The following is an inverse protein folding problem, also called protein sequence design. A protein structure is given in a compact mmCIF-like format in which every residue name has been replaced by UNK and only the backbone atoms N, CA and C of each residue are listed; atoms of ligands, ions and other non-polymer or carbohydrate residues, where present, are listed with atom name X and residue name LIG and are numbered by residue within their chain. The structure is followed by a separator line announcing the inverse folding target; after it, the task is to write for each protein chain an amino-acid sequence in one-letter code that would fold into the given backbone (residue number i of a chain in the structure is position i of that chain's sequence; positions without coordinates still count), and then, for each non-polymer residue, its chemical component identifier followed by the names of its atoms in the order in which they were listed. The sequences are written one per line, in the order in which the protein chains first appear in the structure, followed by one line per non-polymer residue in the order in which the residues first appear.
data_IF_893977832838
#
_entry.id   IF_893977832838
#
_cell.length_a   1.000
_cell.length_b   1.000
_cell.length_c   1.000
_cell.angle_alpha   90.00
_cell.angle_beta   90.00
_cell.angle_gamma   90.00
#
_symmetry.space_group_name_H-M   'P 1'
#
loop_
_entity.id
_entity.type
_entity.pdbx_description
1 polymer ?
#
# COMPACT_ATOMS: atom_id res chain seq x y z
N UNK A 1 -14.90 3.86 -32.99
CA UNK A 1 -14.06 4.31 -32.20
C UNK A 1 -12.57 4.18 -31.99
N UNK A 2 -11.85 4.60 -32.59
CA UNK A 2 -10.47 3.88 -32.48
C UNK A 2 -9.64 3.46 -31.43
N UNK A 3 -9.11 2.33 -31.50
CA UNK A 3 -8.31 1.35 -30.32
C UNK A 3 -6.92 2.02 -30.72
N UNK A 4 -6.69 2.90 -29.72
CA UNK A 4 -4.99 3.52 -29.99
C UNK A 4 -3.66 2.43 -29.73
N UNK A 5 -3.29 2.13 -30.91
CA UNK A 5 -1.91 0.89 -30.85
C UNK A 5 -1.13 1.74 -29.89
N UNK A 6 -0.55 0.48 -29.02
CA UNK A 6 0.02 0.39 -28.25
C UNK A 6 1.94 0.31 -28.66
N UNK A 7 1.70 0.37 -29.91
CA UNK A 7 3.46 0.26 -30.34
C UNK A 7 4.12 1.41 -30.79
N UNK A 8 3.74 2.62 -30.60
CA UNK A 8 4.75 3.75 -30.49
C UNK A 8 5.41 4.40 -29.44
N UNK A 9 6.44 3.34 -28.66
CA UNK A 9 7.29 3.78 -28.18
C UNK A 9 8.64 3.30 -29.11
N UNK A 10 9.28 4.30 -30.07
CA UNK A 10 10.43 3.89 -30.69
C UNK A 10 11.70 4.66 -29.84
N UNK A 11 12.60 4.02 -28.99
CA UNK A 11 14.02 4.13 -29.28
C UNK A 11 14.03 5.25 -28.02
N UNK A 12 13.88 5.44 -26.66
CA UNK A 12 14.95 5.99 -25.83
C UNK A 12 15.98 5.41 -25.38
N UNK A 13 17.42 5.80 -25.79
CA UNK A 13 18.76 5.30 -25.59
C UNK A 13 18.51 4.41 -23.89
N UNK A 14 18.78 3.42 -23.81
CA UNK A 14 18.49 2.53 -22.11
C UNK A 14 19.98 2.75 -21.76
N UNK A 15 19.88 3.95 -20.92
CA UNK A 15 20.55 4.07 -19.98
C UNK A 15 20.53 3.12 -18.70
N UNK A 16 21.22 2.14 -19.09
CA UNK A 16 20.84 1.09 -18.29
C UNK A 16 22.17 1.18 -16.85
N UNK A 17 21.43 1.90 -15.66
CA UNK A 17 21.80 2.06 -14.79
C UNK A 17 22.84 1.03 -14.29
N UNK A 18 23.46 1.02 -13.59
CA UNK A 18 25.26 0.69 -13.99
C UNK A 18 25.27 0.40 -12.23
N UNK A 19 26.16 0.18 -11.56
CA UNK A 19 26.20 0.21 -9.90
C UNK A 19 26.07 1.30 -9.33
N UNK A 20 26.48 2.44 -9.84
CA UNK A 20 26.56 3.90 -9.45
C UNK A 20 24.83 4.38 -9.38
N UNK A 21 23.82 3.99 -10.22
CA UNK A 21 22.74 3.67 -10.11
C UNK A 21 21.85 4.08 -8.62
N UNK A 22 20.91 4.97 -8.64
CA UNK A 22 19.86 4.86 -7.47
C UNK A 22 19.37 3.68 -6.98
N UNK A 23 19.09 3.75 -5.62
CA UNK A 23 18.27 1.92 -5.63
C UNK A 23 16.42 3.08 -5.22
N UNK A 24 15.64 2.80 -5.39
CA UNK A 24 14.43 3.03 -5.22
C UNK A 24 13.65 2.66 -4.45
N UNK A 25 13.31 3.15 -3.43
CA UNK A 25 12.94 2.19 -1.97
C UNK A 25 11.15 2.36 -1.87
N UNK A 26 10.62 1.61 -2.60
CA UNK A 26 9.26 1.85 -2.68
C UNK A 26 8.34 1.51 -1.36
N UNK A 27 8.26 1.99 -0.28
CA UNK A 27 7.41 1.70 0.99
C UNK A 27 5.79 1.83 0.66
N UNK A 28 4.97 0.51 0.62
CA UNK A 28 3.84 0.71 0.49
C UNK A 28 2.96 0.51 1.19
N UNK A 29 2.02 1.58 2.02
CA UNK A 29 1.06 1.82 2.44
C UNK A 29 -0.07 0.87 1.72
N UNK A 30 -0.78 -0.04 2.50
CA UNK A 30 -1.84 -0.38 1.36
C UNK A 30 -2.88 0.50 1.51
N UNK A 31 -3.49 0.57 0.01
CA UNK A 31 -4.56 1.11 -0.36
C UNK A 31 -4.06 2.96 -0.89
N UNK A 32 -2.67 3.13 -0.93
CA UNK A 32 -1.93 4.15 -1.40
C UNK A 32 -1.15 4.27 -2.56
N UNK A 33 -2.24 3.70 -3.36
CA UNK A 33 -1.61 3.38 -5.13
C UNK A 33 -0.52 2.40 -5.80
N UNK A 34 -0.01 2.15 -4.19
CA UNK A 34 1.17 1.05 -4.59
C UNK A 34 1.13 -0.40 -5.33
N UNK A 35 -0.02 -0.75 -5.75
CA UNK A 35 -0.39 -1.58 -6.49
C UNK A 35 0.09 -1.33 -8.24
N UNK A 36 -0.38 -0.56 -8.11
CA UNK A 36 -0.51 0.79 -9.93
C UNK A 36 1.19 0.64 -9.75
N UNK A 37 2.26 1.14 -8.83
CA UNK A 37 3.53 1.17 -9.29
C UNK A 37 3.89 -0.78 -9.17
N UNK A 38 3.81 -1.01 -8.06
CA UNK A 38 4.32 -2.48 -8.93
C UNK A 38 4.01 -3.10 -9.77
N UNK A 39 2.87 -3.43 -10.28
CA UNK A 39 2.38 -3.32 -11.55
C UNK A 39 3.06 -3.10 -13.09
N UNK A 40 3.54 -1.42 -12.68
CA UNK A 40 4.64 -0.90 -13.63
C UNK A 40 5.36 -1.24 -13.94
N UNK A 41 6.22 -1.65 -12.57
CA UNK A 41 7.48 -2.08 -12.42
C UNK A 41 7.59 -3.88 -13.04
N UNK A 42 6.97 -4.35 -13.02
CA UNK A 42 6.51 -5.72 -12.75
C UNK A 42 6.50 -5.77 -14.45
N UNK A 43 6.20 -4.52 -15.72
CA UNK A 43 5.74 -4.78 -16.39
C UNK A 43 7.03 -4.27 -17.60
N UNK A 44 7.81 -3.56 -16.83
CA UNK A 44 8.69 -2.37 -17.93
C UNK A 44 10.07 -2.42 -17.40
N UNK A 45 10.03 -2.76 -15.66
CA UNK A 45 11.38 -3.13 -15.35
C UNK A 45 12.45 -4.02 -16.14
N UNK A 46 13.50 -3.82 -16.44
CA UNK A 46 14.31 -5.14 -16.91
C UNK A 46 14.54 -6.14 -16.17
N UNK A 47 14.80 -7.28 -16.69
CA UNK A 47 14.61 -8.39 -15.62
C UNK A 47 16.10 -8.38 -14.55
N UNK A 48 15.92 -8.58 -13.32
CA UNK A 48 16.87 -8.53 -12.13
C UNK A 48 16.78 -7.04 -11.07
N UNK A 49 16.34 -5.86 -12.30
CA UNK A 49 16.59 -4.89 -11.71
C UNK A 49 15.42 -4.34 -11.02
N UNK A 50 13.85 -5.12 -10.54
CA UNK A 50 13.05 -4.83 -9.89
C UNK A 50 12.58 -6.13 -8.88
N UNK A 51 12.52 -5.57 -7.80
CA UNK A 51 12.07 -6.68 -6.84
C UNK A 51 11.27 -6.57 -5.77
N UNK A 52 10.28 -6.95 -5.99
CA UNK A 52 8.81 -7.42 -4.71
C UNK A 52 8.62 -8.10 -4.00
N UNK A 53 9.58 -7.37 -2.49
CA UNK A 53 9.44 -8.51 -1.39
C UNK A 53 8.03 -8.49 -0.80
N UNK A 54 8.52 -10.15 -0.78
CA UNK A 54 7.16 -10.81 -0.38
C UNK A 54 6.58 -10.82 1.22
N UNK A 55 5.78 -11.14 1.70
CA UNK A 55 5.21 -11.04 3.24
C UNK A 55 5.76 -12.61 3.78
N UNK A 56 6.41 -12.76 4.84
CA UNK A 56 7.13 -13.60 5.72
C UNK A 56 5.97 -15.04 5.76
N UNK A 57 5.56 -15.99 5.95
CA UNK A 57 4.46 -17.05 6.36
C UNK A 57 5.13 -17.64 7.18
N UNK A 58 3.84 -18.24 8.23
CA UNK A 58 4.17 -19.18 9.64
C UNK A 58 4.91 -18.82 10.70
N UNK A 59 4.97 -18.85 11.59
CA UNK A 59 5.41 -18.85 13.01
C UNK A 59 6.18 -18.03 13.08
N UNK A 60 7.47 -18.13 12.05
CA UNK A 60 8.82 -17.32 12.42
C UNK A 60 8.49 -16.20 11.87
N UNK A 61 7.10 -15.43 11.84
CA UNK A 61 7.19 -13.90 11.57
C UNK A 61 6.85 -13.19 12.97
N UNK A 62 6.65 -14.18 14.16
CA UNK A 62 6.98 -13.59 15.22
C UNK A 62 8.29 -13.19 15.72
N UNK A 63 9.31 -13.75 15.10
CA UNK A 63 10.60 -13.70 15.70
C UNK A 63 11.68 -12.93 14.59
N UNK A 64 11.13 -12.60 13.41
CA UNK A 64 11.77 -12.04 12.24
C UNK A 64 11.07 -11.18 11.75
N UNK A 65 12.02 -10.51 10.67
CA UNK A 65 11.35 -9.18 10.02
C UNK A 65 10.19 -10.06 9.37
N UNK A 66 8.72 -9.29 9.00
CA UNK A 66 7.97 -9.39 8.30
C UNK A 66 8.11 -9.91 6.48
N UNK A 67 9.20 -9.39 6.07
CA UNK A 67 9.22 -9.54 4.63
C UNK A 67 10.00 -11.22 4.38
N UNK A 68 10.13 -11.55 3.71
CA UNK A 68 10.98 -12.97 3.00
C UNK A 68 11.36 -12.06 1.59
N UNK A 69 13.21 -11.99 1.47
CA UNK A 69 13.73 -11.69 0.42
C UNK A 69 14.04 -13.09 -0.73
N UNK A 70 13.24 -14.20 -0.60
CA UNK A 70 13.45 -15.67 -1.05
C UNK A 70 13.27 -14.94 -2.52
N UNK A 71 14.32 -15.26 -2.94
CA UNK A 71 14.24 -14.85 -4.92
C UNK A 71 14.88 -13.50 -5.22
N UNK A 72 15.17 -13.23 -4.18
CA UNK A 72 15.99 -11.65 -4.43
C UNK A 72 17.37 -11.99 -5.52
N UNK A 73 17.36 -11.03 -6.49
CA UNK A 73 17.92 -10.82 -7.54
C UNK A 73 19.70 -10.33 -6.72
N UNK A 74 20.67 -10.19 -7.18
CA UNK A 74 21.79 -9.83 -6.94
C UNK A 74 21.48 -8.33 -6.10
N UNK A 75 21.72 -7.67 -5.18
CA UNK A 75 21.04 -6.54 -4.65
C UNK A 75 22.03 -5.06 -5.58
N UNK A 76 23.55 -5.67 -5.93
CA UNK A 76 24.27 -5.06 -6.97
C UNK A 76 23.23 -4.66 -8.31
N UNK A 77 22.73 -5.55 -8.96
CA UNK A 77 21.84 -5.31 -9.78
C UNK A 77 20.52 -4.83 -9.98
N UNK A 78 19.51 -4.69 -8.31
CA UNK A 78 18.28 -4.02 -8.33
C UNK A 78 18.97 -2.38 -8.22
N UNK A 79 17.60 -1.68 -9.37
CA UNK A 79 17.32 -0.24 -9.34
C UNK A 79 16.10 -0.12 -8.21
N UNK A 80 15.00 -1.08 -8.15
CA UNK A 80 14.35 -0.71 -7.28
C UNK A 80 13.68 -2.04 -6.23
N UNK A 81 12.88 -1.48 -5.40
CA UNK A 81 12.75 -2.61 -4.50
C UNK A 81 11.04 -2.04 -3.90
N UNK A 82 10.44 -2.95 -3.95
CA UNK A 82 8.76 -2.40 -3.46
C UNK A 82 8.24 -3.61 -2.59
N UNK A 83 7.89 -3.16 -1.15
CA UNK A 83 6.55 -4.22 -0.54
C UNK A 83 5.71 -3.01 0.35
N UNK A 84 4.46 -4.07 0.79
CA UNK A 84 3.82 -3.51 1.80
C UNK A 84 4.92 -3.69 3.03
N UNK A 85 5.52 -4.70 3.15
CA UNK A 85 6.42 -5.43 4.06
C UNK A 85 7.77 -4.91 4.71
N UNK A 86 8.05 -3.98 3.18
CA UNK A 86 9.43 -3.62 3.04
C UNK A 86 10.03 -2.83 4.60
N UNK A 87 11.04 -3.52 5.30
CA UNK A 87 11.43 -2.81 6.25
C UNK A 87 12.86 -1.94 6.37
N UNK A 88 12.90 -0.86 6.80
CA UNK A 88 14.25 -0.23 7.54
C UNK A 88 15.71 -1.16 6.63
N UNK A 89 15.69 -2.33 7.78
CA UNK A 89 16.68 -3.37 7.57
C UNK A 89 17.00 -3.65 6.28
N UNK A 90 16.47 -3.94 5.13
CA UNK A 90 16.74 -4.28 3.85
C UNK A 90 17.61 -3.39 2.64
N UNK A 91 17.64 -1.96 3.60
CA UNK A 91 18.41 -0.79 2.94
C UNK A 91 20.13 -1.71 3.08
N UNK A 92 20.56 -2.28 4.05
CA UNK A 92 22.01 -2.39 4.57
C UNK A 92 21.68 -3.52 3.13
N UNK A 93 21.50 -4.27 2.52
CA UNK A 93 21.27 -4.92 1.25
C UNK A 93 22.10 -4.06 0.08
N UNK A 94 21.70 -3.04 0.10
CA UNK A 94 22.26 -1.98 -0.81
C UNK A 94 23.38 -0.73 -0.35
N UNK A 95 24.08 -0.98 0.50
CA UNK A 95 25.25 -0.82 0.96
C UNK A 95 26.33 0.08 -0.37
N UNK A 96 26.56 1.20 0.09
CA UNK A 96 27.16 1.96 -0.95
C UNK A 96 26.64 2.78 -2.10
N UNK A 97 25.48 2.61 -2.31
CA UNK A 97 24.65 2.83 -3.40
C UNK A 97 23.47 4.36 -2.84
N UNK A 98 22.94 5.42 -3.59
CA UNK A 98 22.53 6.67 -2.84
C UNK A 98 20.68 5.37 -3.05
N UNK A 99 20.45 5.74 -1.74
CA UNK A 99 18.79 4.91 -1.40
C UNK A 99 17.81 5.91 -1.36
N UNK A 100 16.92 6.02 -2.29
CA UNK A 100 15.49 6.74 -3.12
C UNK A 100 14.65 6.63 -2.34
N UNK A 101 14.07 6.83 -1.13
CA UNK A 101 13.03 6.23 -0.58
C UNK A 101 11.95 7.02 -1.00
N UNK A 102 11.02 6.48 -0.99
CA UNK A 102 9.58 7.08 -1.92
C UNK A 102 8.55 6.26 -1.34
N UNK A 103 7.42 6.92 -0.61
CA UNK A 103 5.79 6.73 -0.18
C UNK A 103 4.90 7.40 -0.62
N UNK A 104 3.83 7.00 -0.86
CA UNK A 104 2.50 7.44 -0.87
C UNK A 104 1.26 7.30 0.29
N UNK A 105 1.07 8.41 0.58
CA UNK A 105 -0.41 8.59 1.76
C UNK A 105 -1.36 8.67 1.17
N UNK A 106 -2.37 8.74 1.80
CA UNK A 106 -3.38 8.81 2.16
C UNK A 106 -4.39 9.30 3.07
N UNK A 107 -5.43 10.15 2.76
CA UNK A 107 -6.49 11.13 3.97
C UNK A 107 -7.12 9.49 4.45
N UNK A 108 -6.80 9.35 5.70
CA UNK A 108 -7.61 8.72 5.94
C UNK A 108 -8.79 8.23 6.08
N UNK A 109 -9.96 9.11 5.55
CA UNK A 109 -11.24 9.14 5.24
C UNK A 109 -11.12 8.14 4.01
N UNK A 110 -10.53 8.72 2.89
CA UNK A 110 -10.85 7.86 1.76
C UNK A 110 -9.97 6.85 2.13
N UNK A 111 -8.74 6.54 2.65
CA UNK A 111 -8.32 5.26 2.84
C UNK A 111 -9.09 3.96 3.50
N UNK A 112 -9.94 4.29 4.29
CA UNK A 112 -10.86 3.43 5.42
C UNK A 112 -12.06 3.35 4.14
N UNK A 113 -12.52 3.82 3.50
CA UNK A 113 -13.19 4.08 2.33
C UNK A 113 -12.54 2.56 1.04
N UNK A 114 -11.78 2.87 0.77
CA UNK A 114 -11.34 1.89 -0.23
C UNK A 114 -10.25 1.03 0.72
N UNK A 115 -10.26 0.61 1.88
CA UNK A 115 -10.18 -0.80 2.25
C UNK A 115 -10.96 -1.24 2.42
N UNK A 116 -12.27 -0.85 3.13
CA UNK A 116 -13.49 -1.26 3.19
C UNK A 116 -13.96 -2.10 1.86
N UNK A 117 -13.74 -1.14 0.75
CA UNK A 117 -14.59 -1.74 -0.76
C UNK A 117 -13.42 -2.92 -1.30
N UNK A 118 -12.47 -2.75 -0.85
CA UNK A 118 -11.36 -3.79 -1.53
C UNK A 118 -11.74 -5.20 -0.67
N UNK A 119 -11.88 -5.02 0.83
CA UNK A 119 -12.33 -6.61 1.92
C UNK A 119 -13.54 -6.72 1.46
N UNK A 120 -14.50 -5.79 1.17
CA UNK A 120 -16.08 -6.21 0.54
C UNK A 120 -15.50 -6.77 -0.51
N UNK A 121 -15.14 -6.52 -1.98
CA UNK A 121 -14.85 -7.42 -2.88
C UNK A 121 -14.52 -8.70 -3.09
N UNK A 122 -13.19 -8.80 -2.10
CA UNK A 122 -12.47 -9.89 -1.61
C UNK A 122 -13.28 -11.03 -1.05
N UNK A 123 -14.46 -9.99 -0.17
CA UNK A 123 -15.39 -11.60 0.53
C UNK A 123 -16.31 -11.61 -0.56
N UNK A 124 -17.05 -10.72 -0.86
CA UNK A 124 -18.07 -11.59 -1.98
C UNK A 124 -17.25 -12.47 -3.25
N UNK A 125 -16.21 -11.75 -3.73
CA UNK A 125 -15.65 -13.48 -4.84
C UNK A 125 -15.12 -14.62 -4.05
N UNK A 126 -15.30 -14.85 -2.66
CA UNK A 126 -15.15 -15.60 -1.89
C UNK A 126 -16.35 -16.33 -1.54
N UNK A 127 -17.53 -15.92 -1.75
CA UNK A 127 -18.80 -16.36 -1.01
C UNK A 127 -19.32 -15.94 0.14
N UNK A 128 -18.42 -15.16 0.42
CA UNK A 128 -18.83 -14.17 2.42
C UNK A 128 -19.51 -13.55 2.01
N UNK A 129 -20.42 -13.32 3.11
CA UNK A 129 -21.25 -11.81 3.18
C UNK A 129 -20.95 -10.46 3.10
N UNK A 130 -21.36 -9.48 2.30
CA UNK A 130 -20.78 -8.10 2.95
C UNK A 130 -20.98 -7.99 4.26
N UNK A 131 -20.28 -6.46 5.01
CA UNK A 131 -21.03 -6.60 6.01
C UNK A 131 -20.65 -4.44 5.82
N UNK A 132 -21.80 -3.96 7.10
CA UNK A 132 -21.76 -2.27 6.97
C UNK A 132 -20.40 -1.66 7.37
N UNK A 133 -20.23 -0.54 6.74
CA UNK A 133 -19.02 -0.06 6.30
C UNK A 133 -18.51 0.62 8.46
N UNK A 134 -19.96 0.81 8.75
CA UNK A 134 -19.48 1.38 10.69
C UNK A 134 -18.82 0.04 11.66
N UNK A 135 -19.69 -1.56 10.76
CA UNK A 135 -18.94 -2.49 11.90
C UNK A 135 -17.24 -2.62 11.32
N UNK A 136 -17.09 -2.72 9.70
CA UNK A 136 -15.62 -2.36 9.42
C UNK A 136 -14.90 -1.53 10.25
N UNK A 137 -15.50 -0.13 10.56
CA UNK A 137 -14.61 0.81 10.79
C UNK A 137 -14.61 0.47 12.70
N UNK A 138 -15.49 0.21 13.19
CA UNK A 138 -15.12 0.08 14.62
C UNK A 138 -14.33 -1.16 14.71
N UNK A 139 -14.00 -2.29 13.78
CA UNK A 139 -13.27 -3.19 13.62
C UNK A 139 -11.62 -3.28 13.20
N UNK A 140 -11.41 -1.64 13.47
CA UNK A 140 -10.15 -1.38 12.36
C UNK A 140 -9.36 -0.68 13.70
N UNK A 141 -8.20 -0.59 13.53
CA UNK A 141 -7.17 0.25 13.98
C UNK A 141 -7.19 1.25 13.95
N UNK A 142 -6.99 2.46 15.03
CA UNK A 142 -6.77 3.79 14.39
C UNK A 142 -5.53 3.82 14.50
N UNK A 143 -5.34 5.35 13.77
CA UNK A 143 -4.01 5.60 13.46
C UNK A 143 -3.08 4.57 12.66
N UNK A 144 -3.54 3.61 11.94
CA UNK A 144 -3.64 2.48 10.43
C UNK A 144 -2.37 3.27 10.16
N UNK A 145 -1.82 4.05 9.46
CA UNK A 145 -0.94 4.54 8.64
C UNK A 145 0.61 4.70 9.84
N UNK A 146 0.01 5.46 10.19
CA UNK A 146 0.70 5.72 11.14
C UNK A 146 1.48 4.56 12.01
N UNK A 147 0.62 3.64 12.34
CA UNK A 147 0.97 2.40 13.21
C UNK A 147 1.89 1.25 12.17
N UNK A 148 1.25 1.45 10.65
CA UNK A 148 1.93 0.61 10.28
C UNK A 148 3.27 1.19 9.14
N UNK A 149 3.52 2.22 9.14
CA UNK A 149 4.90 2.63 8.84
C UNK A 149 5.78 2.34 9.64
N UNK A 150 5.26 2.47 11.81
CA UNK A 150 6.13 2.09 12.49
C UNK A 150 6.80 0.94 12.63
N UNK A 151 5.82 0.23 12.73
CA UNK A 151 5.61 -1.53 12.53
C UNK A 151 6.17 -2.39 11.64
N UNK A 152 6.19 -1.62 10.85
CA UNK A 152 6.59 -2.53 8.98
C UNK A 152 7.59 -2.16 8.21
N UNK A 153 7.93 -0.69 8.39
CA UNK A 153 9.09 0.05 7.79
C UNK A 153 10.31 0.07 8.78
N UNK A 154 9.99 0.69 10.03
CA UNK A 154 10.74 0.94 11.00
C UNK A 154 10.77 -0.26 11.80
N UNK A 155 10.09 -1.03 11.70
CA UNK A 155 10.09 -2.26 12.58
C UNK A 155 9.90 -2.39 13.83
N UNK A 156 9.84 -1.45 14.57
CA UNK A 156 9.20 -1.25 15.77
C UNK A 156 8.40 -2.04 16.13
N UNK A 157 8.90 -2.93 17.55
CA UNK A 157 7.61 -4.19 18.25
C UNK A 157 6.59 -3.85 18.62
N UNK A 158 5.67 -4.64 18.58
CA UNK A 158 4.18 -4.58 19.00
C UNK A 158 4.23 -3.54 20.09
N UNK A 159 5.16 -4.27 21.55
CA UNK A 159 5.15 -4.02 23.09
C UNK A 159 5.65 -2.45 23.27
N UNK A 160 6.57 -2.33 22.20
CA UNK A 160 6.81 -0.75 22.35
C UNK A 160 6.28 0.07 21.76
N UNK A 161 5.51 0.00 20.68
CA UNK A 161 4.51 0.58 19.94
C UNK A 161 3.18 0.69 21.03
N UNK A 162 3.03 0.31 22.26
CA UNK A 162 1.98 -0.07 23.19
C UNK A 162 2.10 1.11 24.04
N UNK A 163 3.59 0.96 24.62
CA UNK A 163 4.24 1.94 25.55
C UNK A 163 4.46 3.13 24.86
N UNK A 164 4.40 3.46 23.78
CA UNK A 164 4.76 4.86 23.02
C UNK A 164 3.51 5.75 22.70
N UNK A 165 3.54 6.98 23.85
CA UNK A 165 2.74 8.48 23.44
C UNK A 165 2.08 8.60 21.66
N UNK A 166 1.45 9.37 21.78
CA UNK A 166 0.97 9.82 20.18
C UNK A 166 1.97 11.25 19.91
N UNK A 167 2.72 11.62 20.74
CA UNK A 167 3.81 12.68 19.96
C UNK A 167 4.76 11.61 19.92
N UNK A 168 5.25 10.72 20.60
CA UNK A 168 6.57 10.25 20.42
C UNK A 168 6.22 9.17 19.18
N UNK A 169 4.66 8.71 18.63
CA UNK A 169 4.78 8.57 17.25
C UNK A 169 4.77 8.91 16.19
N UNK A 170 4.65 10.66 16.49
CA UNK A 170 4.33 11.30 15.30
C UNK A 170 6.09 11.62 15.53
N UNK A 171 6.97 11.95 16.12
CA UNK A 171 8.26 12.79 15.87
C UNK A 171 8.94 12.17 15.42
N UNK A 172 8.68 10.16 15.65
CA UNK A 172 9.31 9.46 15.01
C UNK A 172 9.13 9.27 13.22
N UNK A 173 7.77 9.29 13.08
CA UNK A 173 7.09 8.84 11.66
C UNK A 173 7.99 10.29 11.07
N UNK A 174 7.61 11.31 11.46
CA UNK A 174 7.63 12.45 11.02
C UNK A 174 9.02 13.01 10.45
N UNK A 175 10.08 13.11 11.54
CA UNK A 175 11.98 12.60 11.25
C UNK A 175 11.94 12.01 10.24
N UNK A 176 11.25 10.58 10.53
CA UNK A 176 11.43 9.67 9.37
C UNK A 176 11.42 10.17 7.90
N UNK A 177 10.05 10.32 7.55
CA UNK A 177 9.78 10.88 6.46
C UNK A 177 10.54 12.20 6.05
N UNK A 178 11.05 12.98 6.77
CA UNK A 178 11.58 14.23 6.07
C UNK A 178 13.05 13.53 5.55
N UNK A 179 13.57 12.41 5.38
CA UNK A 179 14.63 11.88 4.98
C UNK A 179 14.47 10.98 3.82
N UNK A 180 13.04 10.87 3.11
CA UNK A 180 12.82 10.69 1.84
C UNK A 180 12.89 11.28 0.86
N UNK A 181 13.45 11.10 0.08
CA UNK A 181 13.35 11.38 -1.32
C UNK A 181 12.06 11.50 -2.61
N UNK A 182 10.89 11.00 -1.89
CA UNK A 182 9.84 11.25 -2.33
C UNK A 182 8.40 10.78 -0.94
N UNK A 183 7.77 11.94 -0.65
CA UNK A 183 6.12 11.55 -0.02
C UNK A 183 4.98 12.53 -0.74
N UNK A 184 4.01 11.83 -1.33
CA UNK A 184 2.95 12.38 -1.49
C UNK A 184 1.87 12.19 -1.37
N UNK A 185 0.47 12.66 -1.45
CA UNK A 185 -0.87 12.03 -1.59
C UNK A 185 -0.54 11.11 -2.94
N UNK A 186 -1.53 9.83 -2.78
CA UNK A 186 -1.83 8.88 -3.83
C UNK A 186 -2.24 9.15 -4.59
N UNK A 187 -2.48 10.10 -5.33
CA UNK A 187 -2.75 10.84 -6.51
C UNK A 187 -1.74 11.74 -7.16
N UNK A 188 -0.57 12.17 -6.66
CA UNK A 188 0.93 12.16 -6.89
C UNK A 188 1.43 10.69 -7.62
N UNK A 189 0.70 9.45 -7.82
CA UNK A 189 1.22 8.86 -7.94
C UNK A 189 1.94 8.66 -9.53
N UNK A 190 1.42 9.42 -10.14
CA UNK A 190 2.10 9.53 -11.63
C UNK A 190 3.77 10.66 -11.59
N UNK A 191 3.41 11.56 -11.15
CA UNK A 191 4.23 12.41 -10.53
C UNK A 191 5.61 11.55 -10.26
N UNK A 192 5.36 10.58 -8.70
CA UNK A 192 6.43 9.50 -8.73
C UNK A 192 6.85 8.92 -9.90
N UNK A 193 6.07 7.98 -10.35
CA UNK A 193 6.36 7.16 -11.69
C UNK A 193 7.29 8.41 -12.50
N UNK A 194 6.85 9.58 -12.87
CA UNK A 194 7.64 10.31 -13.86
C UNK A 194 9.14 10.35 -13.31
N UNK A 195 9.27 10.84 -12.31
CA UNK A 195 10.57 11.06 -11.44
C UNK A 195 11.54 9.87 -11.47
N UNK A 196 10.80 9.01 -11.21
CA UNK A 196 12.12 7.72 -11.36
C UNK A 196 12.25 6.87 -12.74
N UNK A 197 11.50 7.32 -13.72
CA UNK A 197 11.14 6.66 -15.27
C UNK A 197 12.34 6.81 -15.79
N UNK A 198 13.20 7.70 -16.19
CA UNK A 198 14.72 7.73 -16.74
C UNK A 198 15.30 6.64 -16.03
N UNK A 199 15.73 6.71 -14.48
CA UNK A 199 16.74 6.23 -14.02
C UNK A 199 16.20 5.01 -14.13
N UNK A 200 15.03 4.39 -14.26
CA UNK A 200 14.59 2.97 -14.09
C UNK A 200 14.66 2.18 -15.31
N UNK A 201 14.61 2.95 -16.33
CA UNK A 201 14.47 2.93 -18.00
C UNK A 201 13.30 2.25 -18.12
N UNK A 202 12.32 3.17 -17.52
CA UNK A 202 10.96 2.56 -18.31
C UNK A 202 9.77 3.47 -18.14
N UNK A 203 8.67 3.11 -19.07
CA UNK A 203 7.66 4.51 -19.88
C UNK A 203 7.09 5.37 -17.86
N UNK A 204 7.16 6.52 -18.38
CA UNK A 204 6.68 7.48 -17.57
C UNK A 204 5.44 7.47 -16.83
N UNK A 205 4.40 7.14 -17.50
CA UNK A 205 3.04 6.99 -16.91
C UNK A 205 2.68 5.64 -16.70
N UNK A 206 2.28 5.23 -15.66
CA UNK A 206 1.85 4.01 -14.65
C UNK A 206 -0.01 3.96 -15.53
N UNK A 207 -0.41 2.78 -16.19
CA UNK A 207 -1.85 3.21 -16.25
C UNK A 207 -2.65 2.56 -14.43
N UNK A 208 -3.47 3.70 -14.23
CA UNK A 208 -3.94 3.07 -12.83
C UNK A 208 -4.72 2.07 -12.47
N UNK A 209 -4.41 1.03 -11.59
CA UNK A 209 -5.10 -0.09 -11.14
C UNK A 209 -5.92 0.06 -9.86
N UNK A 210 -6.65 -0.67 -9.74
CA UNK A 210 -7.65 -0.96 -8.73
C UNK A 210 -8.87 0.75 -8.78
N UNK A 211 -9.19 0.94 -9.62
CA UNK A 211 -9.83 2.82 -9.09
C UNK A 211 -11.23 1.56 -9.21
N UNK A 212 -11.91 3.03 -8.40
CA UNK A 212 -13.64 2.25 -7.75
C UNK A 212 -14.23 1.82 -9.50
N UNK A 213 -14.25 2.22 -10.47
CA UNK A 213 -14.75 2.09 -11.86
C UNK A 213 -14.62 0.55 -11.90
N UNK A 214 -13.34 0.13 -11.42
CA UNK A 214 -13.62 -1.42 -11.88
C UNK A 214 -13.78 -2.59 -10.85
N UNK A 215 -14.79 -1.88 -9.76
CA UNK A 215 -15.73 -2.71 -9.11
C UNK A 215 -17.12 -2.69 -9.03
N UNK A 216 -16.90 -4.11 -9.91
CA UNK A 216 -18.90 -4.60 -10.30
C UNK A 216 -19.66 -4.37 -8.70
N UNK A 217 -20.92 -3.89 -9.11
CA UNK A 217 -22.00 -4.04 -7.72
C UNK A 217 -22.30 -5.37 -7.59
N UNK A 218 -22.62 -5.94 -6.89
CA UNK A 218 -23.07 -7.08 -6.14
C UNK A 218 -24.58 -7.05 -5.70
N UNK A 219 -25.57 -7.77 -6.26
CA UNK A 219 -27.01 -7.34 -5.81
C UNK A 219 -26.67 -7.18 -4.26
N UNK A 220 -26.41 -7.83 -3.28
CA UNK A 220 -26.37 -7.36 -1.88
C UNK A 220 -25.28 -6.41 -1.73
N UNK A 221 -24.49 -5.54 -1.97
CA UNK A 221 -23.31 -4.82 -1.52
C UNK A 221 -22.90 -3.85 -3.21
N UNK A 222 -22.92 -2.39 -2.99
CA UNK A 222 -22.20 -1.70 -3.89
C UNK A 222 -20.62 -0.89 -3.09
N UNK A 223 -19.98 -0.94 -4.28
CA UNK A 223 -18.55 -0.03 -3.21
C UNK A 223 -19.08 1.31 -2.68
N UNK A 224 -18.55 1.89 -1.75
CA UNK A 224 -18.72 2.91 -1.38
C UNK A 224 -17.57 4.39 -1.83
N UNK A 225 -18.25 5.16 -2.34
CA UNK A 225 -17.37 6.66 -2.00
C UNK A 225 -17.73 7.60 -0.17
N UNK A 226 -16.50 8.74 -0.15
CA UNK A 226 -16.80 9.28 0.64
C UNK A 226 -17.75 10.15 0.78
N UNK A 227 -18.69 10.72 -0.32
CA UNK A 227 -19.46 11.58 -0.59
C UNK A 227 -20.94 10.09 0.43
N UNK A 228 -21.12 8.90 0.03
CA UNK A 228 -21.61 7.85 0.54
C UNK A 228 -21.74 7.98 2.21
N UNK A 229 -20.44 8.92 2.67
CA UNK A 229 -20.66 8.68 4.61
C UNK A 229 -21.26 9.68 4.57
N UNK A 230 -21.81 10.07 5.92
CA UNK A 230 -22.78 10.92 6.95
C UNK A 230 -21.36 12.32 6.97
N UNK A 231 -21.85 13.40 7.20
CA UNK A 231 -20.41 14.23 8.06
C UNK A 231 -20.07 13.74 9.05
N UNK A 232 -20.92 13.42 10.15
CA UNK A 232 -20.92 13.00 11.05
C UNK A 232 -19.80 11.66 11.74
N UNK A 233 -19.78 10.71 10.37
CA UNK A 233 -18.90 9.66 10.54
C UNK A 233 -17.57 10.44 9.95
N UNK A 234 -17.58 11.15 8.64
CA UNK A 234 -16.31 11.57 8.40
C UNK A 234 -15.61 12.40 9.23
N UNK A 235 -16.18 13.51 10.23
CA UNK A 235 -15.71 14.22 11.53
C UNK A 235 -14.96 13.18 12.82
N UNK A 236 -15.77 12.33 12.48
CA UNK A 236 -15.37 10.92 13.88
C UNK A 236 -14.07 10.22 13.46
N UNK A 237 -13.82 10.05 12.23
CA UNK A 237 -13.09 9.46 11.54
C UNK A 237 -11.92 10.29 11.49
N UNK A 238 -11.86 11.37 11.21
CA UNK A 238 -10.42 12.23 11.19
C UNK A 238 -10.03 12.56 13.03
N UNK A 239 -11.31 12.53 13.83
CA UNK A 239 -10.91 13.20 15.16
C UNK A 239 -10.11 11.63 15.92
N UNK A 240 -10.32 10.54 15.44
CA UNK A 240 -10.00 8.92 16.29
C UNK A 240 -9.24 8.87 15.55
N UNK A 241 -8.65 9.38 14.09
CA UNK A 241 -7.41 9.05 13.48
C UNK A 241 -6.48 9.92 13.20
N UNK A 242 -6.58 10.72 14.38
CA UNK A 242 -5.60 12.23 14.06
C UNK A 242 -4.02 12.08 13.98
N UNK A 243 -3.79 11.36 14.48
CA UNK A 243 -2.55 11.01 13.67
C UNK A 243 -1.73 10.76 12.29
N UNK A 244 -2.88 9.87 11.78
CA UNK A 244 -2.72 9.84 9.82
C UNK A 244 -3.35 11.25 9.77
N UNK A 245 -4.58 11.63 10.16
CA UNK A 245 -5.01 13.00 9.59
C UNK A 245 -4.12 14.23 9.61
N UNK A 246 -3.21 14.51 10.46
CA UNK A 246 -1.72 15.27 10.61
C UNK A 246 -0.56 14.69 9.88
N UNK A 247 -0.03 13.58 9.69
CA UNK A 247 0.42 13.31 8.98
C UNK A 247 0.48 13.33 7.49
N UNK A 248 -0.90 13.04 7.51
CA UNK A 248 -1.46 13.07 5.27
C UNK A 248 -1.52 14.75 5.29
N UNK A 249 -2.23 15.49 6.40
CA UNK A 249 -1.73 17.20 6.03
C UNK A 249 -0.80 17.65 6.01
N UNK A 250 0.54 17.65 6.46
CA UNK A 250 2.01 17.75 6.27
C UNK A 250 2.49 17.14 4.98
N UNK A 251 2.31 16.27 5.22
CA UNK A 251 3.37 15.73 3.63
C UNK A 251 2.42 15.39 2.20
N UNK A 252 1.30 15.45 2.05
CA UNK A 252 0.02 15.39 0.83
C UNK A 252 0.72 16.29 -0.03
N UNK A 253 1.17 17.33 0.38
CA UNK A 253 1.56 17.95 -0.87
C UNK A 253 3.11 18.20 -1.13
N UNK A 254 4.17 17.38 -0.39
CA UNK A 254 5.74 17.54 -0.26
C UNK A 254 6.14 16.82 -1.99
N UNK A 255 5.53 15.69 -2.31
CA UNK A 255 6.24 15.24 -3.53
C UNK A 255 8.10 15.39 -3.70
N UNK A 256 8.56 15.65 -4.64
CA UNK A 256 9.93 15.57 -4.33
C UNK A 256 10.52 17.03 -3.29
N UNK A 257 9.92 17.41 -2.84
CA UNK A 257 10.01 18.82 -2.12
C UNK A 257 10.45 18.34 -0.84
N UNK A 258 10.82 17.41 -0.49
CA UNK A 258 10.36 16.75 1.13
C UNK A 258 10.94 17.73 2.61
N UNK A 259 12.05 18.34 1.63
CA UNK A 259 13.10 19.45 3.00
C UNK A 259 12.73 20.92 3.13
N UNK A 260 11.44 21.00 2.12
CA UNK A 260 10.73 22.12 2.53
C UNK A 260 9.48 21.85 3.15
N UNK A 261 8.98 20.72 3.61
CA UNK A 261 7.82 20.33 4.39
C UNK A 261 7.58 21.54 5.48
N UNK A 262 7.15 22.63 5.67
CA UNK A 262 6.21 23.28 7.01
C UNK A 262 5.98 21.69 8.35
N UNK A 263 6.99 21.24 8.78
CA UNK A 263 6.38 20.53 9.89
C UNK A 263 4.90 21.10 10.74
N UNK A 264 3.93 20.25 11.06
CA UNK A 264 2.84 21.21 11.67
C UNK A 264 2.73 20.53 12.38
N UNK A 265 3.02 21.17 13.85
CA UNK A 265 2.52 20.12 15.10
C UNK A 265 1.23 19.35 15.77
N UNK A 266 1.65 18.95 16.37
CA UNK A 266 0.72 17.44 16.70
C UNK A 266 -0.45 18.00 17.86
N UNK A 267 -1.56 18.73 17.24
CA UNK A 267 -2.67 18.70 18.02
C UNK A 267 -3.48 17.88 19.04
N UNK A 268 -3.04 18.23 20.55
CA UNK A 268 -3.50 17.90 21.90
C UNK A 268 -2.94 16.71 22.06
N UNK A 269 -2.08 16.21 23.40
CA UNK A 269 -2.03 14.46 24.18
C UNK A 269 -3.11 14.15 24.54
N UNK A 270 -3.97 13.48 23.39
CA UNK A 270 -5.12 12.92 23.96
C UNK A 270 -4.57 11.37 24.36
N UNK A 271 -3.90 11.21 26.03
CA UNK A 271 -3.35 9.95 26.07
C UNK A 271 -3.71 8.84 26.51
N UNK A 272 -5.39 8.76 26.65
CA UNK A 272 -6.09 7.66 27.20
C UNK A 272 -7.21 6.65 26.32
N UNK A 273 -7.05 6.75 24.75
CA UNK A 273 -8.11 6.64 24.12
C UNK A 273 -7.59 5.15 23.29
N UNK A 274 -6.13 5.30 22.98
CA UNK A 274 -5.70 4.11 22.28
C UNK A 274 -5.81 2.49 22.78
N UNK A 275 -5.75 2.14 24.26
CA UNK A 275 -5.80 0.85 25.05
C UNK A 275 -7.56 0.66 24.94
N UNK A 276 -7.96 1.19 25.42
CA UNK A 276 -9.57 0.93 25.72
C UNK A 276 -10.36 1.07 24.27
N UNK A 277 -9.65 1.65 23.01
CA UNK A 277 -10.16 1.14 21.54
C UNK A 277 -9.80 0.12 21.82
N UNK A 278 -8.08 -0.47 21.28
CA UNK A 278 -7.60 -1.86 21.21
C UNK A 278 -8.46 -2.87 21.93
N UNK A 279 -8.62 -2.95 22.75
CA UNK A 279 -9.42 -3.96 23.90
C UNK A 279 -11.41 -3.69 22.79
N UNK A 280 -11.77 -3.38 22.83
CA UNK A 280 -13.32 -3.17 22.00
C UNK A 280 -13.48 -3.51 20.81
N UNK A 281 -12.25 -2.98 19.78
CA UNK A 281 -11.92 -3.42 19.02
C UNK A 281 -11.74 -4.87 18.29
N UNK A 282 -11.17 -5.74 19.65
CA UNK A 282 -11.19 -7.24 19.52
C UNK A 282 -12.42 -7.75 19.40
N UNK A 283 -13.93 -7.17 19.90
CA UNK A 283 -15.06 -7.47 19.94
C UNK A 283 -15.53 -7.31 18.67
N UNK A 284 -15.25 -6.24 18.05
CA UNK A 284 -16.08 -6.04 16.74
C UNK A 284 -15.30 -7.09 15.57
N UNK A 285 -14.15 -7.34 15.54
CA UNK A 285 -13.48 -8.09 15.06
C UNK A 285 -13.99 -9.62 14.98
N UNK A 286 -14.62 -9.69 16.37
CA UNK A 286 -15.12 -11.16 16.23
C UNK A 286 -16.47 -11.00 15.64
N UNK A 287 -17.31 -10.29 15.81
CA UNK A 287 -18.21 -9.65 15.45
C UNK A 287 -18.46 -10.00 13.86
N UNK A 288 -17.69 -9.09 13.44
CA UNK A 288 -17.23 -8.90 11.99
C UNK A 288 -16.88 -10.34 11.46
N UNK A 289 -16.24 -11.21 11.86
CA UNK A 289 -16.16 -12.37 11.66
C UNK A 289 -17.36 -13.41 11.86
N UNK A 290 -18.42 -13.38 12.23
CA UNK A 290 -19.61 -14.14 12.24
C UNK A 290 -20.49 -13.20 11.37
N UNK A 291 -20.37 -11.83 11.16
CA UNK A 291 -21.21 -10.80 9.97
C UNK A 291 -20.95 -11.63 8.31
N UNK A 292 -19.81 -12.75 8.61
CA UNK A 292 -19.19 -12.34 7.08
C UNK A 292 -19.41 -13.75 6.40
N UNK A 293 -19.61 -15.14 7.62
CA UNK A 293 -20.22 -16.48 7.65
C UNK A 293 -20.82 -16.61 6.17
N UNK A 294 -20.38 -17.55 5.27
CA UNK A 294 -20.97 -18.34 4.36
C UNK A 294 -22.86 -18.14 4.56
N UNK A 295 -23.17 -17.87 3.85
CA UNK A 295 -24.92 -18.41 3.70
C UNK A 295 -24.79 -19.67 3.94
N UNK A 296 -25.00 -20.37 5.15
CA UNK A 296 -25.03 -21.95 4.70
C UNK A 296 -26.50 -22.18 4.39
N UNK A 297 -26.40 -22.81 3.09
CA UNK A 297 -27.49 -22.72 2.47
C UNK A 297 -27.46 -22.85 1.16
N UNK A 298 -26.84 -22.23 0.26
CA UNK A 298 -26.64 -22.69 -1.00
C UNK A 298 -25.87 -23.61 -1.40
N UNK A 299 -26.16 -25.23 -1.20
CA UNK A 299 -24.88 -26.31 -1.25
C UNK A 299 -24.97 -26.96 -3.29
N UNK A 300 -24.40 -25.60 -3.65
CA UNK A 300 -24.23 -25.33 -5.31
C UNK A 300 -22.88 -25.87 -5.14
N UNK A 301 -22.44 -26.88 -5.43
CA UNK A 301 -21.05 -27.26 -5.80
C UNK A 301 -20.11 -26.67 -6.23
N UNK A 302 -18.52 -26.85 -5.83
CA UNK A 302 -17.75 -25.51 -6.02
C UNK A 302 -17.16 -25.92 -7.23
N UNK A 303 -17.50 -24.70 -8.17
CA UNK A 303 -16.88 -23.90 -9.43
C UNK A 303 -15.61 -23.70 -9.24
N UNK A 304 -14.53 -25.23 -10.15
CA UNK A 304 -13.28 -24.86 -9.97
C UNK A 304 -13.22 -23.93 -10.90
N UNK A 305 -12.22 -22.56 -10.85
CA UNK A 305 -11.88 -21.66 -11.74
C UNK A 305 -11.55 -20.29 -11.08
N UNK A 306 -11.18 -19.98 -10.11
CA UNK A 306 -10.49 -18.84 -10.23
C UNK A 306 -8.68 -19.27 -9.87
N UNK A 307 -8.15 -19.27 -10.71
CA UNK A 307 -6.76 -19.23 -10.70
C UNK A 307 -6.30 -18.27 -10.15
N UNK A 308 -5.54 -17.86 -8.88
CA UNK A 308 -4.94 -16.61 -8.56
C UNK A 308 -3.53 -16.93 -8.68
N UNK A 309 -2.81 -17.29 -10.23
CA UNK A 309 -1.37 -17.10 -10.72
C UNK A 309 -1.09 -16.15 -11.23
N UNK A 310 -0.09 -16.17 -11.89
CA UNK A 310 0.79 -14.71 -12.40
C UNK A 310 0.37 -15.68 -13.91
N UNK A 311 -0.25 -14.97 -15.15
CA UNK A 311 -0.39 -15.14 -16.38
C UNK A 311 0.81 -15.11 -16.87
N UNK A 312 1.55 -16.16 -17.54
CA UNK A 312 2.82 -16.45 -18.25
C UNK A 312 1.94 -16.49 -19.81
N UNK A 313 2.85 -15.51 -20.30
CA UNK A 313 1.99 -15.66 -21.89
C UNK A 313 3.35 -16.01 -22.63
N UNK A 314 2.65 -17.56 -22.92
CA UNK A 314 3.99 -17.83 -23.69
C UNK A 314 3.85 -17.80 -25.52
N UNK A 315 4.79 -16.96 -25.97
CA UNK A 315 4.29 -17.20 -27.47
C UNK A 315 3.94 -18.07 -28.32
N UNK A 316 2.78 -18.06 -29.35
CA UNK A 316 2.75 -19.69 -30.30
C UNK A 316 3.29 -18.91 -31.34
N UNK A 317 4.24 -19.98 -31.88
CA UNK A 317 4.54 -20.43 -33.08
C UNK A 317 3.59 -19.92 -33.94
N UNK A 318 4.05 -19.13 -34.86
CA UNK A 318 3.75 -18.78 -36.76
C UNK A 318 4.11 -19.90 -37.55
N UNK A 319 3.71 -21.19 -38.18
CA UNK A 319 3.89 -22.21 -38.99
C UNK A 319 3.55 -21.36 -40.13
N UNK A 320 4.46 -21.72 -41.30
CA UNK A 320 3.38 -21.01 -42.62
C UNK A 320 2.35 -21.83 -43.27
N UNK A 321 2.23 -20.88 -43.64
CA UNK A 321 1.00 -21.46 -45.01
C UNK A 321 0.65 -20.49 -46.21
#
# INVERSE_FOLDING_TARGET
MLVENPDKFQGAPLLAGGEDAPVYYLFHVPKCAGRTIDRHLSLYAQEGRYFRAKKRKGVSRLFSPRHTLAGMPDPRQLNAISSHYLGASVEALCEGREIRRAMLLRDPVSHMVSYYNYRMQRYIAQGMQPYSFELAYRATQRDFITHYILRNFLEIPLPRLWLMTRPEKWALVNGFLSRFWFVGDYRKCSELVEAMASDLGVPSRAVPQNTCSTHSSHPSWRPLSVSDLSPEMIRQIREENSLDQRLWQTWRGAGLDVQNVNEMALMSPAKLQFSLHEATRLVHQVRRRFARRRSVGDDSAPTSGLDTGPAEATPGAIQAG
#
